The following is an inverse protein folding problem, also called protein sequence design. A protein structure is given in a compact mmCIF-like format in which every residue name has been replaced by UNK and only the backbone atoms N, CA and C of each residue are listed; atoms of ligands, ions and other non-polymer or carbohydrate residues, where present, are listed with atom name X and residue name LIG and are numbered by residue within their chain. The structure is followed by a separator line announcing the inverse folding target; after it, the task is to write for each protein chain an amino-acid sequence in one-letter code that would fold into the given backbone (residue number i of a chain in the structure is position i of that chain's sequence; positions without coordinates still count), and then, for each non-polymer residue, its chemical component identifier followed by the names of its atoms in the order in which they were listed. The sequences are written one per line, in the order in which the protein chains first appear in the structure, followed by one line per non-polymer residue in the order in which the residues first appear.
data_IF_242537288873
#
_entry.id   IF_242537288873
#
_cell.length_a   1.000
_cell.length_b   1.000
_cell.length_c   1.000
_cell.angle_alpha   90.00
_cell.angle_beta   90.00
_cell.angle_gamma   90.00
#
_symmetry.space_group_name_H-M   'P 1'
#
loop_
_entity.id
_entity.type
_entity.pdbx_description
1 polymer ?
#
# COMPACT_ATOMS: atom_id res chain seq x y z
N UNK A 1 21.40 -10.52 7.36
CA UNK A 1 20.49 -9.85 6.72
C UNK A 1 21.28 -8.47 6.45
N UNK A 2 21.26 -7.79 4.95
CA UNK A 2 21.97 -6.63 5.16
C UNK A 2 20.70 -5.54 5.49
N UNK A 3 20.90 -4.52 6.79
CA UNK A 3 20.16 -4.02 7.32
C UNK A 3 20.18 -2.63 6.59
N UNK A 4 19.08 -1.78 6.20
CA UNK A 4 19.06 -0.75 5.16
C UNK A 4 19.30 0.69 6.10
N UNK A 5 19.43 1.64 6.13
CA UNK A 5 19.25 2.67 6.75
C UNK A 5 17.80 3.34 7.11
N UNK A 6 17.16 3.22 6.15
CA UNK A 6 15.80 3.83 5.48
C UNK A 6 15.17 3.04 4.62
N UNK A 7 14.23 2.36 5.13
CA UNK A 7 12.87 2.06 4.01
C UNK A 7 11.69 3.07 3.90
N UNK A 8 11.43 3.30 2.79
CA UNK A 8 10.32 3.72 1.91
C UNK A 8 9.31 3.31 1.42
N UNK A 9 8.10 3.31 1.93
CA UNK A 9 7.03 2.46 1.67
C UNK A 9 5.64 3.11 0.85
N UNK A 10 5.59 2.98 -0.48
CA UNK A 10 5.07 3.84 -1.55
C UNK A 10 6.01 4.54 -2.57
N UNK A 11 5.52 4.56 -3.79
CA UNK A 11 6.61 5.17 -5.19
C UNK A 11 5.95 6.29 -6.16
N UNK A 12 4.86 7.38 -4.93
CA UNK A 12 4.16 8.27 -5.03
C UNK A 12 5.05 9.41 -4.75
N UNK A 13 4.45 10.36 -5.42
CA UNK A 13 5.15 11.77 -4.81
C UNK A 13 6.30 11.81 -4.14
N UNK A 14 5.97 11.92 -2.96
CA UNK A 14 6.17 11.58 -1.27
C UNK A 14 7.39 10.39 -1.74
N UNK A 15 6.69 9.30 -1.49
CA UNK A 15 8.20 8.51 -1.41
C UNK A 15 9.43 8.51 -2.58
N UNK A 16 9.01 8.96 -3.64
CA UNK A 16 9.92 9.51 -4.89
C UNK A 16 10.52 10.17 -3.91
N UNK A 17 10.22 11.66 -3.72
CA UNK A 17 11.13 12.92 -3.33
C UNK A 17 11.65 12.27 -1.86
N UNK A 18 11.32 11.36 -1.15
CA UNK A 18 11.83 10.93 -0.14
C UNK A 18 13.89 10.07 -0.36
N UNK A 19 13.23 9.31 -1.36
CA UNK A 19 14.22 8.65 -1.95
C UNK A 19 15.35 9.01 -2.91
N UNK A 20 15.19 10.25 -3.42
CA UNK A 20 15.72 11.29 -3.78
C UNK A 20 16.93 11.65 -2.88
N UNK A 21 16.35 12.42 -1.69
CA UNK A 21 17.16 13.21 -0.53
C UNK A 21 17.96 12.09 0.06
N UNK A 22 16.71 10.94 -0.05
CA UNK A 22 18.04 9.79 1.06
C UNK A 22 19.33 9.80 0.00
N UNK A 23 19.16 9.79 -1.21
CA UNK A 23 19.87 9.01 -2.06
C UNK A 23 21.52 10.53 -2.27
N UNK A 24 20.94 11.90 -2.08
CA UNK A 24 21.74 12.76 -1.99
C UNK A 24 22.43 12.86 -0.93
N UNK A 25 21.63 12.03 0.37
CA UNK A 25 22.44 12.22 1.72
C UNK A 25 23.11 10.51 2.24
N UNK A 26 23.66 10.17 0.64
CA UNK A 26 24.42 9.08 0.82
C UNK A 26 23.93 8.22 1.99
N UNK A 27 22.51 7.76 2.12
CA UNK A 27 22.06 6.69 2.93
C UNK A 27 21.88 5.73 2.33
N UNK A 28 21.86 4.24 2.86
CA UNK A 28 21.22 3.13 2.29
C UNK A 28 20.13 2.57 2.05
N UNK A 29 19.28 3.17 1.13
CA UNK A 29 17.64 3.29 1.39
C UNK A 29 17.11 1.89 0.04
N UNK A 30 15.95 1.29 0.58
CA UNK A 30 14.96 0.85 -0.02
C UNK A 30 13.84 1.66 -0.54
N UNK A 31 13.21 1.18 -1.50
CA UNK A 31 12.05 1.93 -1.79
C UNK A 31 10.78 0.91 -2.02
N UNK A 32 10.11 0.65 -1.84
CA UNK A 32 8.64 -0.35 -2.39
C UNK A 32 7.92 0.40 -3.05
N UNK A 33 7.38 -0.16 -3.95
CA UNK A 33 6.16 0.32 -4.66
C UNK A 33 6.07 -0.17 -6.53
N UNK A 34 5.56 0.15 -7.00
CA UNK A 34 4.75 0.26 -8.37
C UNK A 34 5.43 0.38 -9.33
N UNK A 35 5.52 -0.57 -10.58
CA UNK A 35 6.01 0.28 -12.18
C UNK A 35 5.20 1.24 -12.40
N UNK A 36 4.07 1.18 -12.19
CA UNK A 36 3.04 3.13 -12.84
C UNK A 36 3.77 4.04 -11.57
N UNK A 37 4.46 3.75 -10.44
CA UNK A 37 4.67 5.05 -9.45
C UNK A 37 3.31 5.37 -8.77
N UNK A 38 2.39 5.71 -9.18
CA UNK A 38 0.82 5.79 -8.74
C UNK A 38 -0.02 6.31 -9.87
N UNK A 39 -1.42 4.95 -9.56
CA UNK A 39 -2.01 5.18 -10.55
C UNK A 39 -3.48 6.34 -10.05
N UNK A 40 -2.63 7.28 -9.57
CA UNK A 40 -3.47 8.40 -9.27
C UNK A 40 -3.11 9.78 -9.96
N UNK A 41 -1.33 9.02 -10.11
CA UNK A 41 -1.04 10.37 -10.88
C UNK A 41 -1.02 9.85 -12.81
N UNK A 42 -1.05 8.56 -13.04
CA UNK A 42 -1.45 7.91 -14.92
C UNK A 42 -2.89 8.39 -14.96
N UNK A 43 -3.82 8.60 -14.16
CA UNK A 43 -4.82 8.75 -14.24
C UNK A 43 -5.04 10.16 -14.76
N UNK A 44 -4.38 11.14 -14.61
CA UNK A 44 -4.63 12.89 -14.32
C UNK A 44 -4.76 13.40 -15.82
N UNK A 45 -5.62 13.54 -16.20
CA UNK A 45 -5.72 14.44 -17.22
C UNK A 45 -5.31 15.08 -17.72
N UNK A 46 -5.10 16.64 -17.04
CA UNK A 46 -4.37 17.92 -16.55
C UNK A 46 -3.70 17.88 -15.24
N UNK A 47 -2.40 18.72 -15.67
CA UNK A 47 -2.02 19.41 -13.75
C UNK A 47 -1.71 20.29 -14.35
N UNK A 48 -1.77 21.50 -13.69
CA UNK A 48 -1.85 22.94 -13.70
C UNK A 48 -0.92 23.52 -12.10
N UNK A 49 -1.34 22.63 -11.16
CA UNK A 49 -0.94 22.88 -10.20
C UNK A 49 0.60 22.56 -9.35
N UNK A 50 1.33 21.96 -10.43
CA UNK A 50 2.64 21.50 -10.49
C UNK A 50 3.74 22.34 -10.15
N UNK A 51 3.92 23.27 -9.85
CA UNK A 51 5.07 24.17 -10.29
C UNK A 51 6.32 23.44 -11.36
N UNK A 52 6.93 24.05 -12.38
CA UNK A 52 7.25 23.61 -13.18
C UNK A 52 6.72 22.63 -14.04
N UNK A 53 5.59 21.92 -14.38
CA UNK A 53 4.79 20.97 -14.88
C UNK A 53 3.30 21.37 -15.44
N UNK A 54 3.66 22.63 -15.60
CA UNK A 54 1.90 23.37 -16.26
C UNK A 54 1.44 23.00 -17.67
N UNK A 55 0.19 22.35 -17.70
CA UNK A 55 -0.51 21.71 -19.09
C UNK A 55 -0.46 20.41 -18.93
N UNK A 56 1.01 19.71 -18.37
CA UNK A 56 1.00 18.08 -18.67
C UNK A 56 0.24 17.28 -17.99
N UNK A 57 -0.02 16.43 -18.89
CA UNK A 57 -0.78 15.03 -17.87
C UNK A 57 -0.14 14.34 -17.15
N UNK A 58 -1.24 13.34 -16.42
CA UNK A 58 -0.21 12.32 -15.27
C UNK A 58 0.82 11.54 -15.84
N UNK A 59 0.28 11.40 -17.10
CA UNK A 59 1.44 10.11 -17.86
C UNK A 59 3.32 11.02 -18.50
N UNK A 60 2.87 11.86 -18.62
CA UNK A 60 3.83 12.75 -19.03
C UNK A 60 4.84 13.49 -17.90
N UNK A 61 3.98 13.85 -16.91
CA UNK A 61 4.66 13.61 -15.46
C UNK A 61 5.24 12.57 -14.78
N UNK A 62 4.74 11.17 -14.85
CA UNK A 62 5.18 10.25 -14.42
C UNK A 62 6.20 9.77 -15.10
N UNK A 63 6.90 9.98 -16.35
CA UNK A 63 7.55 9.76 -16.98
C UNK A 63 9.00 11.09 -16.67
N UNK A 64 8.49 12.10 -16.31
CA UNK A 64 9.31 12.77 -15.68
C UNK A 64 10.21 12.28 -14.67
N UNK A 65 9.21 11.84 -13.89
CA UNK A 65 9.60 11.18 -12.50
C UNK A 65 10.63 9.37 -12.57
N UNK A 66 10.37 9.20 -13.84
CA UNK A 66 10.77 8.27 -13.84
C UNK A 66 12.63 8.44 -14.51
N UNK A 67 12.25 9.57 -15.31
CA UNK A 67 14.16 10.51 -15.73
C UNK A 67 14.36 10.58 -14.86
N UNK A 68 14.43 10.97 -13.99
CA UNK A 68 14.89 11.34 -12.19
C UNK A 68 15.70 10.58 -11.44
N UNK A 69 14.59 9.76 -11.32
CA UNK A 69 15.09 8.35 -10.94
C UNK A 69 15.82 7.92 -11.42
N UNK A 70 15.72 7.06 -13.00
CA UNK A 70 17.05 6.94 -14.13
C UNK A 70 18.63 7.45 -13.67
N UNK A 71 17.85 8.85 -13.77
CA UNK A 71 19.23 9.45 -14.04
C UNK A 71 20.52 9.48 -12.36
N UNK A 72 19.81 9.53 -11.31
CA UNK A 72 19.85 8.92 -9.70
C UNK A 72 20.16 7.33 -9.58
N UNK A 73 20.08 6.75 -10.50
CA UNK A 73 20.48 5.21 -10.05
C UNK A 73 19.33 5.04 -8.85
N UNK A 74 18.01 5.38 -8.84
CA UNK A 74 17.22 5.04 -7.91
C UNK A 74 16.28 3.32 -8.44
N UNK A 75 16.63 2.54 -7.81
CA UNK A 75 15.52 1.61 -8.40
C UNK A 75 14.13 0.80 -7.85
N UNK A 76 13.10 1.02 -7.97
CA UNK A 76 11.93 0.37 -7.29
C UNK A 76 11.88 -0.97 -6.73
N UNK A 77 11.51 -1.46 -5.73
CA UNK A 77 11.04 -2.65 -5.52
C UNK A 77 9.98 -3.13 -5.43
N UNK A 78 9.26 -3.39 -6.80
CA UNK A 78 7.96 -4.17 -6.75
C UNK A 78 7.63 -5.30 -6.35
N UNK A 79 7.82 -4.75 -4.70
CA UNK A 79 7.08 -5.81 -4.15
C UNK A 79 5.83 -5.30 -2.95
N UNK A 80 4.94 -6.02 -2.30
CA UNK A 80 4.07 -5.34 -1.23
C UNK A 80 4.37 -5.76 -0.44
N UNK A 81 4.53 -4.30 0.66
CA UNK A 81 4.45 -4.34 2.15
C UNK A 81 3.27 -5.13 2.53
N UNK A 82 3.46 -6.06 3.81
CA UNK A 82 2.06 -6.06 4.19
C UNK A 82 2.39 -6.18 5.51
N UNK A 83 2.92 -5.83 6.00
CA UNK A 83 3.07 -5.63 7.83
C UNK A 83 4.55 -5.43 7.98
N UNK A 84 4.41 -3.89 9.12
CA UNK A 84 5.56 -3.34 9.62
C UNK A 84 5.47 -3.65 10.91
N UNK A 85 6.82 -4.06 11.51
CA UNK A 85 6.76 -4.08 12.93
C UNK A 85 7.86 -3.56 13.29
N UNK A 86 7.63 -2.59 14.66
CA UNK A 86 8.59 -1.92 15.35
C UNK A 86 9.16 -2.92 16.67
N UNK A 87 10.31 -3.19 16.01
CA UNK A 87 11.30 -4.04 16.61
C UNK A 87 12.43 -3.36 17.95
N UNK A 88 12.39 -2.14 18.40
CA UNK A 88 12.55 -1.33 19.25
C UNK A 88 13.95 -0.04 18.48
N UNK A 89 15.27 -0.92 18.21
CA UNK A 89 16.12 -0.32 17.57
C UNK A 89 15.70 -0.12 15.71
N UNK A 90 14.89 -1.05 15.38
CA UNK A 90 14.68 -0.85 13.66
C UNK A 90 13.24 -1.15 13.54
N UNK A 91 12.69 -1.58 12.28
CA UNK A 91 11.68 -1.98 11.88
C UNK A 91 11.92 -3.37 10.63
N UNK A 92 11.14 -3.83 10.91
CA UNK A 92 10.61 -5.26 10.21
C UNK A 92 9.57 -5.26 9.41
N UNK A 93 10.09 -5.10 8.43
CA UNK A 93 9.07 -5.40 6.99
C UNK A 93 8.65 -6.95 6.23
N UNK A 94 7.61 -6.78 6.58
CA UNK A 94 6.87 -8.14 6.15
C UNK A 94 6.94 -8.03 4.25
N UNK A 95 7.44 -8.46 3.36
CA UNK A 95 7.24 -8.50 1.85
C UNK A 95 7.09 -9.53 1.60
N UNK A 96 6.27 -10.03 0.69
CA UNK A 96 5.65 -11.46 0.90
C UNK A 96 5.98 -12.71 1.51
N UNK A 97 6.64 -13.39 1.01
CA UNK A 97 7.48 -14.55 1.65
C UNK A 97 9.15 -13.80 2.09
N UNK A 98 9.29 -12.77 2.41
CA UNK A 98 10.28 -11.98 2.44
C UNK A 98 10.75 -10.95 3.91
N UNK A 99 11.43 -11.31 4.13
CA UNK A 99 11.80 -10.18 5.50
C UNK A 99 12.83 -9.13 4.75
N UNK A 100 12.44 -7.40 5.34
CA UNK A 100 13.52 -6.94 5.26
C UNK A 100 13.82 -5.68 6.75
N UNK A 101 14.71 -5.34 7.07
CA UNK A 101 15.18 -4.38 8.04
C UNK A 101 15.85 -3.31 7.56
N UNK A 102 15.27 -2.04 8.42
CA UNK A 102 15.85 -0.68 8.30
C UNK A 102 15.70 -0.29 9.90
N UNK A 103 16.32 0.91 9.72
CA UNK A 103 16.21 1.22 11.05
C UNK A 103 15.43 2.66 11.17
N UNK A 104 15.41 3.34 9.98
CA UNK A 104 14.20 4.08 9.88
C UNK A 104 13.43 3.58 8.87
N UNK A 105 11.92 4.41 8.79
CA UNK A 105 10.53 3.96 7.91
C UNK A 105 9.86 4.93 7.84
N UNK A 106 10.03 5.20 6.56
CA UNK A 106 8.77 6.49 6.07
C UNK A 106 7.62 5.93 5.51
N UNK A 107 6.74 6.00 6.01
CA UNK A 107 5.25 5.57 5.12
C UNK A 107 4.56 6.44 4.37
N UNK A 108 4.72 6.61 2.91
CA UNK A 108 4.97 7.06 1.62
C UNK A 108 3.26 6.32 0.99
N UNK A 109 2.26 5.57 1.44
CA UNK A 109 1.47 4.89 1.14
C UNK A 109 0.15 5.34 0.50
N UNK A 110 -0.02 6.67 0.62
CA UNK A 110 -1.16 7.08 0.34
C UNK A 110 -2.52 7.17 0.71
N UNK A 111 -3.66 7.78 0.38
CA UNK A 111 -4.50 6.73 0.78
C UNK A 111 -5.76 6.83 -0.05
N UNK A 112 -6.26 5.74 0.44
CA UNK A 112 -7.29 5.20 -0.19
C UNK A 112 -8.89 5.38 0.47
N UNK A 113 -9.72 5.57 -0.44
CA UNK A 113 -10.85 6.83 0.22
C UNK A 113 -12.21 5.22 -0.14
N UNK A 114 -11.74 3.94 -0.07
CA UNK A 114 -12.90 3.07 -0.14
C UNK A 114 -13.17 2.74 1.24
N UNK A 115 -14.45 3.36 1.79
CA UNK A 115 -14.77 2.66 3.28
C UNK A 115 -14.67 1.56 3.46
N UNK A 116 -14.20 0.66 4.47
CA UNK A 116 -14.27 -0.64 5.09
C UNK A 116 -15.65 -1.05 4.57
N UNK A 117 -16.22 -2.58 3.96
CA UNK A 117 -17.12 -3.05 3.81
C UNK A 117 -17.57 -3.33 6.02
N UNK A 118 -19.25 -3.27 5.69
CA UNK A 118 -19.28 -3.08 6.88
C UNK A 118 -18.89 -5.06 7.27
N UNK A 119 -18.48 -5.37 8.27
CA UNK A 119 -18.01 -6.79 9.10
C UNK A 119 -16.65 -6.80 8.19
N UNK A 120 -15.54 -6.14 7.99
CA UNK A 120 -14.44 -5.83 7.21
C UNK A 120 -13.62 -6.26 8.48
N UNK A 121 -13.89 -5.29 8.99
CA UNK A 121 -12.78 -4.90 10.25
C UNK A 121 -12.61 -6.24 11.54
N UNK A 122 -14.54 -6.74 11.61
CA UNK A 122 -14.22 -7.48 12.14
C UNK A 122 -13.71 -8.86 12.17
N UNK A 123 -14.29 -9.17 10.85
CA UNK A 123 -13.57 -10.72 10.25
C UNK A 123 -12.07 -10.46 9.69
N UNK A 124 -11.38 -9.61 10.26
CA UNK A 124 -9.67 -9.51 10.09
C UNK A 124 -9.24 -10.51 10.81
N UNK A 125 -8.48 -11.64 10.04
CA UNK A 125 -7.96 -12.41 10.43
C UNK A 125 -8.47 -13.44 10.62
N UNK A 126 -10.34 -13.28 10.40
CA UNK A 126 -10.78 -14.55 10.78
C UNK A 126 -11.80 -15.15 9.49
N UNK A 127 -11.15 -15.20 8.51
CA UNK A 127 -11.79 -15.41 7.12
C UNK A 127 -11.67 -13.53 6.34
N UNK A 128 -11.39 -12.43 6.86
CA UNK A 128 -10.88 -11.62 5.76
C UNK A 128 -9.55 -11.18 5.80
N UNK A 129 -8.88 -11.07 4.74
CA UNK A 129 -7.44 -11.19 4.54
C UNK A 129 -7.02 -9.46 3.52
N UNK A 130 -5.99 -9.08 3.33
CA UNK A 130 -5.51 -8.25 2.73
C UNK A 130 -4.47 -8.63 1.95
N UNK A 131 -3.94 -9.75 2.04
CA UNK A 131 -2.76 -10.23 0.90
C UNK A 131 -3.26 -11.79 0.62
N UNK A 132 -3.89 -12.47 -0.39
CA UNK A 132 -4.61 -13.31 -0.94
C UNK A 132 -3.37 -14.45 -0.87
N UNK A 133 -2.02 -14.00 -1.59
CA UNK A 133 -1.40 -15.22 -1.98
C UNK A 133 -0.62 -15.43 -0.12
N UNK A 134 -0.64 -14.44 1.14
CA UNK A 134 -0.13 -14.92 2.03
C UNK A 134 -1.14 -16.14 2.45
N UNK A 135 -2.43 -15.56 2.70
CA UNK A 135 -3.36 -16.38 3.39
C UNK A 135 -4.07 -17.50 2.77
N UNK A 136 -3.86 -17.78 1.01
CA UNK A 136 -4.55 -18.54 0.42
C UNK A 136 -4.18 -20.04 1.08
N UNK A 137 -2.80 -20.66 1.16
CA UNK A 137 -2.44 -21.73 1.64
C UNK A 137 -3.67 -22.34 3.17
N UNK A 138 -4.29 -21.33 3.79
CA UNK A 138 -5.04 -21.32 4.86
C UNK A 138 -6.60 -22.14 4.44
N UNK A 139 -7.44 -21.28 2.92
CA UNK A 139 -8.57 -21.70 2.53
C UNK A 139 -7.94 -22.66 1.48
N UNK A 140 -7.44 -23.28 1.33
CA UNK A 140 -7.37 -24.86 0.32
C UNK A 140 -8.22 -25.56 0.45
N UNK A 141 -9.09 -26.20 -0.58
CA UNK A 141 -10.14 -26.49 -0.79
C UNK A 141 -11.35 -26.11 -0.26
N UNK A 142 -11.36 -24.96 -0.28
CA UNK A 142 -12.54 -23.98 0.66
C UNK A 142 -13.14 -23.10 -0.71
N UNK A 143 -13.98 -22.39 -0.43
CA UNK A 143 -14.55 -21.29 -1.30
C UNK A 143 -14.17 -20.07 -0.71
N UNK A 144 -13.68 -19.42 -1.95
CA UNK A 144 -13.01 -17.82 -1.47
C UNK A 144 -13.57 -16.71 -2.13
N UNK A 145 -13.79 -16.26 -1.99
CA UNK A 145 -14.19 -14.62 -2.78
C UNK A 145 -12.94 -13.63 -2.69
N UNK A 146 -12.78 -12.92 -3.33
CA UNK A 146 -12.01 -12.04 -3.74
C UNK A 146 -12.56 -10.85 -4.36
N UNK A 147 -12.37 -9.39 -3.82
CA UNK A 147 -12.77 -8.51 -3.79
C UNK A 147 -11.76 -7.63 -4.43
N UNK A 148 -11.14 -7.38 -5.38
CA UNK A 148 -10.25 -6.48 -6.41
C UNK A 148 -10.63 -5.03 -6.96
N UNK A 149 -9.58 -3.97 -6.55
CA UNK A 149 -9.65 -2.70 -6.91
C UNK A 149 -9.17 -2.14 -7.51
N UNK A 150 -7.65 -3.37 -7.98
CA UNK A 150 -6.85 -2.53 -9.06
C UNK A 150 -6.72 -4.21 -9.81
N UNK A 151 -5.75 -4.08 -10.85
CA UNK A 151 -5.52 -5.02 -12.10
C UNK A 151 -4.73 -6.24 -10.97
N UNK A 152 -3.72 -5.71 -10.00
CA UNK A 152 -2.70 -6.61 -9.52
C UNK A 152 -3.81 -7.31 -8.76
N UNK A 153 -5.01 -7.44 -8.53
CA UNK A 153 -5.35 -8.32 -7.93
C UNK A 153 -5.99 -9.55 -8.67
N UNK A 154 -5.95 -9.51 -9.75
CA UNK A 154 -6.09 -10.23 -10.97
C UNK A 154 -5.05 -11.59 -10.74
N UNK A 155 -3.85 -11.01 -10.67
CA UNK A 155 -2.71 -12.19 -10.63
C UNK A 155 -2.96 -12.88 -8.92
N UNK A 156 -3.26 -12.21 -8.35
CA UNK A 156 -3.33 -13.06 -7.35
C UNK A 156 -4.91 -14.27 -6.96
N UNK A 157 -6.17 -13.82 -7.84
CA UNK A 157 -6.66 -14.16 -7.98
C UNK A 157 -6.46 -15.80 -8.63
N UNK A 158 -5.74 -15.22 -9.77
CA UNK A 158 -5.17 -16.57 -10.57
C UNK A 158 -4.55 -17.67 -9.66
N UNK A 159 -3.82 -16.91 -8.84
CA UNK A 159 -2.67 -17.99 -7.82
C UNK A 159 -3.90 -18.77 -6.62
N UNK A 160 -5.12 -18.28 -6.50
CA UNK A 160 -5.73 -18.57 -5.21
C UNK A 160 -6.54 -19.36 -6.17
N UNK A 161 -7.05 -19.28 -7.18
CA UNK A 161 -7.45 -20.43 -7.86
C UNK A 161 -7.30 -21.87 -8.43
N UNK A 162 -5.66 -21.66 -7.77
CA UNK A 162 -5.35 -22.98 -8.34
C UNK A 162 -5.43 -24.07 -7.16
N UNK A 163 -5.61 -23.02 -5.62
CA UNK A 163 -5.76 -23.47 -4.57
C UNK A 163 -7.29 -24.39 -3.64
N UNK A 164 -7.88 -23.04 -4.14
CA UNK A 164 -9.35 -23.06 -3.65
C UNK A 164 -10.05 -23.80 -4.58
N UNK A 165 -11.32 -24.59 -3.52
CA UNK A 165 -12.84 -25.47 -4.36
C UNK A 165 -12.99 -24.46 -5.15
N UNK A 166 -13.19 -23.20 -5.29
CA UNK A 166 -14.58 -22.06 -5.44
C UNK A 166 -13.72 -21.30 -5.57
N UNK A 167 -13.48 -20.26 -6.46
CA UNK A 167 -13.11 -18.92 -6.80
C UNK A 167 -14.00 -17.76 -6.90
N UNK A 168 -14.69 -16.71 -6.11
CA UNK A 168 -15.68 -15.73 -6.77
C UNK A 168 -14.14 -14.33 -6.87
N UNK A 169 -14.79 -14.04 -8.17
CA UNK A 169 -14.02 -12.81 -8.18
C UNK A 169 -14.78 -11.55 -8.48
N UNK A 170 -14.62 -10.13 -7.45
CA UNK A 170 -15.72 -9.53 -7.03
C UNK A 170 -15.15 -7.71 -7.72
N UNK A 171 -14.99 -7.81 -9.13
CA UNK A 171 -14.40 -6.61 -9.61
C UNK A 171 -15.07 -4.80 -9.10
N UNK A 172 -13.86 -3.92 -8.72
CA UNK A 172 -14.26 -2.85 -7.89
C UNK A 172 -13.75 -1.81 -9.04
N UNK A 173 -13.14 -2.24 -10.61
CA UNK A 173 -12.70 -1.24 -11.31
C UNK A 173 -13.80 -1.54 -12.56
N UNK A 174 -13.48 -0.56 -13.43
CA UNK A 174 -14.25 -1.06 -14.93
C UNK A 174 -12.80 -1.16 -15.98
N UNK A 175 -12.90 -2.57 -16.48
CA UNK A 175 -11.79 -3.01 -17.33
C UNK A 175 -12.07 -4.64 -18.31
N UNK A 176 -11.59 -5.10 -19.09
CA UNK A 176 -11.37 -6.78 -19.48
C UNK A 176 -10.66 -7.07 -17.86
N UNK A 177 -10.84 -8.41 -17.83
CA UNK A 177 -10.36 -9.34 -16.36
C UNK A 177 -9.55 -10.39 -17.15
N UNK A 178 -8.30 -10.51 -16.83
CA UNK A 178 -7.00 -11.53 -17.63
C UNK A 178 -7.06 -12.59 -16.54
N UNK A 179 -8.22 -13.53 -16.32
CA UNK A 179 -8.65 -14.53 -15.04
C UNK A 179 -8.80 -15.82 -15.82
N UNK A 180 -8.45 -17.13 -15.32
CA UNK A 180 -8.98 -18.11 -15.52
C UNK A 180 -10.41 -18.62 -16.05
N UNK A 181 -10.46 -19.35 -16.49
CA UNK A 181 -12.15 -19.76 -16.86
C UNK A 181 -12.53 -20.54 -15.62
N UNK A 182 -11.54 -20.67 -14.63
CA UNK A 182 -12.63 -21.41 -13.25
C UNK A 182 -12.93 -20.95 -12.29
N UNK A 183 -12.43 -19.11 -12.48
CA UNK A 183 -13.19 -18.05 -11.98
C UNK A 183 -14.65 -17.18 -12.24
N UNK A 184 -15.04 -17.53 -11.02
CA UNK A 184 -16.68 -16.92 -11.20
C UNK A 184 -16.46 -15.75 -11.14
N UNK A 185 -16.79 -14.62 -12.09
CA UNK A 185 -16.64 -12.87 -11.92
C UNK A 185 -18.18 -12.80 -12.48
N UNK A 186 -17.94 -12.02 -10.92
CA UNK A 186 -19.79 -11.45 -9.95
C UNK A 186 -19.77 -9.97 -10.06
N UNK A 187 -20.38 -9.55 -11.00
CA UNK A 187 -20.42 -8.15 -11.27
C UNK A 187 -21.47 -7.21 -10.15
N UNK A 188 -21.04 -7.31 -8.91
CA UNK A 188 -22.20 -7.03 -7.86
C UNK A 188 -21.52 -5.50 -6.62
N UNK A 189 -22.30 -5.08 -6.16
CA UNK A 189 -21.43 -4.24 -5.03
C UNK A 189 -20.94 -5.17 -3.62
N UNK A 190 -20.14 -5.22 -2.85
CA UNK A 190 -19.89 -5.88 -1.83
C UNK A 190 -20.85 -5.32 -0.42
N UNK A 191 -21.72 -5.40 0.13
CA UNK A 191 -22.38 -4.85 0.80
C UNK A 191 -21.57 -5.03 2.53
N UNK A 192 -21.99 -6.34 2.91
CA UNK A 192 -21.27 -6.66 4.18
C UNK A 192 -20.94 -7.77 4.16
N UNK A 193 -19.89 -8.27 4.88
CA UNK A 193 -19.34 -9.41 5.33
C UNK A 193 -19.92 -9.89 6.58
N UNK A 194 -20.15 -11.48 6.74
CA UNK A 194 -20.61 -11.78 7.65
C UNK A 194 -20.27 -13.01 7.88
N UNK A 195 -20.88 -13.71 9.50
CA UNK A 195 -20.07 -14.63 10.25
C UNK A 195 -20.71 -14.97 11.42
N UNK A 196 -20.43 -16.26 12.21
CA UNK A 196 -20.22 -16.48 13.48
C UNK A 196 -19.16 -15.88 14.25
N UNK A 197 -18.65 -17.13 13.91
CA UNK A 197 -16.93 -16.95 14.86
C UNK A 197 -15.90 -16.57 13.62
N UNK A 198 -16.06 -16.72 11.88
CA UNK A 198 -15.77 -16.98 11.44
C UNK A 198 -16.42 -16.53 10.38
N UNK A 199 -16.11 -15.87 8.73
CA UNK A 199 -16.60 -15.45 7.60
C UNK A 199 -17.44 -16.94 6.88
N UNK A 200 -18.59 -16.55 6.62
CA UNK A 200 -19.41 -17.74 6.02
C UNK A 200 -20.39 -17.35 4.99
N UNK A 201 -20.13 -15.53 4.40
CA UNK A 201 -20.99 -15.51 3.71
C UNK A 201 -20.47 -13.71 2.95
N UNK A 202 -20.37 -13.40 1.77
CA UNK A 202 -20.56 -11.96 1.38
C UNK A 202 -21.92 -11.76 0.82
N UNK A 203 -22.71 -10.17 1.50
CA UNK A 203 -23.88 -9.84 1.12
C UNK A 203 -23.39 -9.19 -0.10
N UNK A 204 -23.89 -8.68 -0.68
CA UNK A 204 -23.89 -7.97 -2.45
C UNK A 204 -24.85 -7.51 -1.98
N UNK A 205 -25.45 -6.02 -3.37
CA UNK A 205 -26.13 -5.09 -3.39
C UNK A 205 -27.48 -6.41 -3.88
N UNK A 206 -27.53 -7.66 -5.13
CA UNK A 206 -28.16 -8.40 -5.90
C UNK A 206 -28.14 -9.74 -4.89
N UNK A 207 -26.80 -10.01 -4.42
CA UNK A 207 -26.53 -11.23 -4.13
C UNK A 207 -26.39 -11.52 -3.01
N UNK A 208 -26.14 -13.20 -2.54
CA UNK A 208 -25.56 -13.46 -1.71
C UNK A 208 -24.28 -14.62 -2.20
N UNK A 209 -23.04 -14.50 -1.24
CA UNK A 209 -21.57 -15.90 -1.20
C UNK A 209 -21.87 -16.33 -0.96
N UNK A 210 -21.79 -17.74 -0.30
CA UNK A 210 -21.79 -18.61 0.79
C UNK A 210 -19.63 -18.87 0.38
N UNK A 211 -19.10 -18.55 1.28
CA UNK A 211 -17.40 -18.13 0.81
C UNK A 211 -17.08 -18.63 2.56
N UNK A 212 -15.55 -19.11 2.65
CA UNK A 212 -15.00 -19.12 4.14
C UNK A 212 -14.20 -17.80 3.74
N UNK A 213 -13.41 -17.01 2.91
CA UNK A 213 -12.89 -16.24 3.37
C UNK A 213 -13.01 -14.83 2.07
N UNK A 214 -12.99 -13.80 2.61
CA UNK A 214 -13.18 -12.87 1.40
C UNK A 214 -11.67 -11.49 1.74
N UNK A 215 -11.23 -12.06 0.27
CA UNK A 215 -9.56 -10.88 0.73
C UNK A 215 -9.92 -9.39 -0.31
N UNK A 216 -9.92 -8.95 0.51
CA UNK A 216 -9.93 -7.61 -0.10
C UNK A 216 -8.72 -7.01 -0.66
N UNK A 217 -8.67 -6.99 -1.64
CA UNK A 217 -7.28 -6.43 -2.37
C UNK A 217 -7.68 -5.10 -3.25
N UNK A 218 -7.27 -4.26 -2.30
CA UNK A 218 -6.67 -3.10 -2.09
C UNK A 218 -5.12 -1.97 -2.43
N UNK A 219 -5.37 -0.82 -3.14
CA UNK A 219 -3.67 -0.30 -3.36
C UNK A 219 -3.44 -0.10 -2.06
N UNK A 220 -3.94 0.05 -1.01
CA UNK A 220 -3.35 0.76 0.28
C UNK A 220 -4.34 0.21 1.03
N UNK A 221 -3.27 -0.63 2.38
CA UNK A 221 -3.99 -1.31 3.66
C UNK A 221 -4.36 0.05 5.02
N UNK A 222 -4.93 0.00 5.33
CA UNK A 222 -5.54 0.93 6.36
C UNK A 222 -3.55 0.94 7.31
N UNK A 223 -3.17 2.46 7.46
CA UNK A 223 -1.83 2.61 8.37
C UNK A 223 -1.76 1.55 9.34
N UNK A 224 -2.54 1.90 9.82
CA UNK A 224 -2.98 1.57 11.71
C UNK A 224 -2.69 -0.65 11.03
N UNK A 225 -3.54 -0.87 10.10
CA UNK A 225 -2.83 -2.43 10.15
C UNK A 225 -1.39 -2.41 9.32
N UNK A 226 -1.07 -1.91 8.57
CA UNK A 226 0.19 -1.97 8.46
C UNK A 226 1.46 -1.75 8.75
N UNK A 227 1.00 -0.88 10.02
CA UNK A 227 2.05 -0.87 11.44
C UNK A 227 1.13 -0.65 12.57
N UNK A 228 1.27 -1.45 13.52
CA UNK A 228 0.45 -1.82 14.46
C UNK A 228 0.30 -0.70 15.73
N UNK A 229 0.07 -0.23 16.49
CA UNK A 229 -0.05 0.84 17.57
C UNK A 229 0.53 2.35 16.71
N UNK A 230 0.27 2.45 15.46
CA UNK A 230 0.57 3.84 14.89
C UNK A 230 -1.01 4.70 15.44
N UNK A 231 -0.28 5.74 16.11
CA UNK A 231 -1.79 6.82 15.74
C UNK A 231 -2.28 7.42 14.12
N UNK A 232 -3.83 7.15 14.50
CA UNK A 232 -4.35 7.36 13.05
C UNK A 232 -5.91 8.27 13.80
N UNK A 233 -5.90 10.04 13.01
CA UNK A 233 -6.72 10.71 13.64
C UNK A 233 -7.68 11.20 12.27
N UNK A 234 -8.69 10.36 11.72
CA UNK A 234 -9.67 11.16 10.98
C UNK A 234 -9.18 10.35 9.75
N UNK A 235 -8.38 8.94 9.73
CA UNK A 235 -8.46 8.27 8.98
C UNK A 235 -6.91 8.49 8.26
N UNK A 236 -6.11 9.57 8.99
CA UNK A 236 -4.63 10.09 8.67
C UNK A 236 -3.66 9.51 9.39
N UNK A 237 -2.55 9.42 9.15
CA UNK A 237 -1.15 8.84 10.26
C UNK A 237 -1.64 10.52 10.76
N UNK A 238 -1.59 10.25 12.30
CA UNK A 238 -1.05 11.82 12.88
C UNK A 238 0.54 11.64 13.08
N UNK A 239 0.67 12.51 12.61
CA UNK A 239 2.48 13.34 12.23
C UNK A 239 2.34 14.95 12.90
N UNK A 240 3.87 15.32 13.42
CA UNK A 240 4.17 16.74 13.30
C UNK A 240 4.79 17.35 12.37
N UNK A 241 5.30 18.53 12.66
CA UNK A 241 6.09 19.30 11.48
C UNK A 241 7.32 18.78 10.78
N UNK A 242 7.94 18.08 11.60
CA UNK A 242 8.97 17.04 10.84
C UNK A 242 8.47 15.78 10.80
N UNK A 243 7.16 15.55 10.68
CA UNK A 243 6.49 14.41 9.80
C UNK A 243 6.77 12.99 10.84
N UNK A 244 7.57 13.18 11.71
CA UNK A 244 7.22 12.19 12.81
C UNK A 244 5.92 11.74 13.17
N UNK A 245 5.47 10.32 13.63
CA UNK A 245 4.78 9.54 13.89
C UNK A 245 4.83 9.60 15.32
N UNK A 246 3.75 8.88 16.50
CA UNK A 246 4.27 8.37 17.76
C UNK A 246 5.48 7.45 17.82
N UNK A 247 5.46 6.83 16.88
CA UNK A 247 6.73 5.61 16.46
C UNK A 247 8.21 6.13 16.55
N UNK A 248 8.77 5.85 17.54
CA UNK A 248 10.81 7.15 17.22
C UNK A 248 10.91 6.48 15.92
N UNK A 249 11.52 6.89 14.87
CA UNK A 249 12.47 6.17 13.70
C UNK A 249 11.38 5.88 12.92
N UNK A 250 9.89 5.93 12.88
CA UNK A 250 8.74 6.21 11.82
C UNK A 250 8.37 7.11 11.35
N UNK A 251 8.41 8.04 10.29
CA UNK A 251 7.93 8.87 9.70
C UNK A 251 6.56 8.49 8.85
N UNK A 252 5.70 9.70 8.15
CA UNK A 252 5.07 9.38 7.04
C UNK A 252 4.70 10.97 6.43
N UNK A 253 4.63 10.65 4.97
CA UNK A 253 4.24 11.70 3.99
C UNK A 253 3.34 11.91 2.87
N UNK A 254 3.26 12.51 2.27
CA UNK A 254 1.73 12.23 1.18
C UNK A 254 0.44 12.55 1.65
N UNK A 255 -0.32 11.73 1.08
CA UNK A 255 -1.83 11.90 1.25
C UNK A 255 -2.00 10.49 2.47
N UNK A 256 -1.34 10.01 3.07
CA UNK A 256 -1.40 9.18 3.91
C UNK A 256 -1.65 9.96 5.66
N UNK A 257 -1.40 11.60 5.66
CA UNK A 257 -1.28 12.25 6.86
C UNK A 257 -2.10 13.60 6.77
N UNK A 258 -2.80 13.35 5.51
CA UNK A 258 -4.09 14.13 5.47
C UNK A 258 -3.83 15.18 4.13
N UNK A 259 -4.81 16.04 4.25
CA UNK A 259 -5.56 17.02 3.23
C UNK A 259 -4.26 17.97 3.55
N UNK A 260 -4.26 18.74 1.83
CA UNK A 260 -4.89 18.57 0.71
C UNK A 260 -3.95 17.22 -0.27
N UNK A 261 -4.88 16.39 -0.36
CA UNK A 261 -4.31 15.60 -1.28
C UNK A 261 -3.62 16.34 -2.62
N UNK A 262 -2.45 16.53 -2.64
CA UNK A 262 -1.85 17.30 -3.85
C UNK A 262 -0.51 16.40 -4.26
N UNK A 263 0.16 16.89 -5.30
CA UNK A 263 1.55 16.27 -5.35
C UNK A 263 2.56 16.80 -5.16
N UNK A 264 2.38 18.41 -5.14
CA UNK A 264 3.65 19.01 -4.56
C UNK A 264 3.68 19.38 -2.78
N UNK A 265 2.45 18.86 -2.55
CA UNK A 265 2.14 18.85 -1.03
C UNK A 265 3.04 17.25 -0.60
N UNK A 266 2.46 16.29 -1.26
CA UNK A 266 2.98 15.08 -0.81
C UNK A 266 4.74 15.49 -1.19
N UNK A 267 5.29 15.57 -2.30
CA UNK A 267 6.62 16.25 -2.74
C UNK A 267 7.09 16.87 -1.78
N UNK A 268 6.65 17.40 -1.24
CA UNK A 268 7.21 18.58 0.21
C UNK A 268 7.58 18.03 1.62
N UNK A 269 6.34 17.04 1.67
CA UNK A 269 6.50 16.04 3.22
C UNK A 269 7.80 14.94 2.68
N UNK A 270 7.18 14.09 1.39
CA UNK A 270 8.52 13.55 1.75
C UNK A 270 9.92 13.78 1.24
N UNK A 271 10.12 15.09 1.32
CA UNK A 271 11.44 15.55 1.28
C UNK A 271 11.76 15.92 3.24
N UNK A 272 10.48 16.40 3.74
CA UNK A 272 11.03 16.74 5.01
C UNK A 272 11.14 15.22 5.94
N UNK A 273 10.26 14.79 5.45
CA UNK A 273 10.62 12.87 6.31
C UNK A 273 11.80 12.34 6.14
N UNK A 274 12.48 12.42 4.71
CA UNK A 274 13.43 12.20 4.20
C UNK A 274 14.94 12.71 5.45
N UNK A 275 14.74 14.12 5.34
CA UNK A 275 15.71 14.78 6.14
C UNK A 275 15.86 14.71 7.78
N UNK A 276 14.38 14.28 8.26
CA UNK A 276 14.32 13.96 9.35
C UNK A 276 14.74 12.78 9.80
N UNK A 277 14.82 11.46 8.79
CA UNK A 277 15.04 10.54 8.86
C UNK A 277 16.30 10.25 9.28
N UNK A 278 17.14 10.78 8.28
CA UNK A 278 18.26 10.75 8.12
C UNK A 278 19.20 12.07 9.09
N UNK A 279 18.66 12.94 9.62
CA UNK A 279 18.81 13.31 11.34
C UNK A 279 18.93 12.21 12.82
N UNK A 280 17.85 11.58 12.37
CA UNK A 280 17.47 10.53 12.94
C UNK A 280 18.55 9.58 13.50
N UNK A 281 18.49 8.89 12.29
CA UNK A 281 19.90 8.05 12.14
C UNK A 281 21.42 8.73 12.58
N UNK A 282 21.67 10.12 12.52
CA UNK A 282 22.88 10.73 12.65
C UNK A 282 23.07 11.07 14.29
N UNK A 283 21.71 10.88 14.83
CA UNK A 283 21.97 11.13 16.30
C UNK A 283 22.08 9.41 17.05
N UNK A 284 21.48 8.44 16.14
CA UNK A 284 21.99 6.87 16.64
C UNK A 284 23.32 6.73 16.40
N UNK A 285 24.10 7.46 16.23
CA UNK A 285 25.69 7.14 15.99
C UNK A 285 26.20 7.73 16.80
N UNK A 286 26.00 8.75 17.53
CA UNK A 286 26.66 9.64 18.37
C UNK A 286 26.44 9.23 19.81
N UNK A 287 25.19 8.14 20.17
CA UNK A 287 24.75 7.36 21.54
C UNK A 287 25.80 5.74 20.74
#
# INVERSE_FOLDING_TARGET
MERYDIAIVGSGPAGLSAALNAKIRNKKFIIFGNKNLTNKLVKAPKVNNYLGFYGMNGEEIKNKFQEHLDAMNINITYERVNNIYAMGDYFALMVNEKMYEAKTLILATGMEYTKAIKGELEFLGRGVGYCATCDAPLYKNKVVTIIGYNKEAEEEARYVSELASKLYYVPMYKGEYELNDSIEVIHDKPVEISGELKVNKLKLENAELETDAVFVLKDTISPGQLVPGLEIEDGHIKVDREMKTNIEGCFAAGDCVGKPYQYIKSAGEGNIAALSAVKHLDNLKVK
#
